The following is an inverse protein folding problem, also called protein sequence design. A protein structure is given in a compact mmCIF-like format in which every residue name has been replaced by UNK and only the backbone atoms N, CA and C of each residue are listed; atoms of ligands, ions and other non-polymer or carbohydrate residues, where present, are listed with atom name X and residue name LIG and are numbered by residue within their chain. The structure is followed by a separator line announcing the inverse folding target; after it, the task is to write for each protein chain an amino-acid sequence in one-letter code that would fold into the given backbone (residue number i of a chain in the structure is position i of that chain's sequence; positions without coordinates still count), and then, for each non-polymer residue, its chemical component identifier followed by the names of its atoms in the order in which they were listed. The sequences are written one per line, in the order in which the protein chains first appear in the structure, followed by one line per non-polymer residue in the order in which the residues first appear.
data_IF_933485201624
#
_entry.id   IF_933485201624
#
_cell.length_a   1.000
_cell.length_b   1.000
_cell.length_c   1.000
_cell.angle_alpha   90.00
_cell.angle_beta   90.00
_cell.angle_gamma   90.00
#
_symmetry.space_group_name_H-M   'P 1'
#
loop_
_entity.id
_entity.type
_entity.pdbx_description
1 polymer ?
#
# COMPACT_ATOMS: atom_id res chain seq x y z
N UNK A 1 -12.30 12.29 1.21
CA UNK A 1 -12.81 11.53 1.80
C UNK A 1 -11.87 10.44 2.59
N UNK A 2 -12.03 10.35 3.65
CA UNK A 2 -10.98 9.24 4.55
C UNK A 2 -11.53 8.30 4.50
N UNK A 3 -10.63 6.97 4.07
CA UNK A 3 -10.55 5.45 3.77
C UNK A 3 -10.06 5.24 5.55
N UNK A 4 -10.73 4.95 6.27
CA UNK A 4 -10.46 3.91 7.28
C UNK A 4 -10.84 2.36 7.18
N UNK A 5 -9.38 1.69 7.63
CA UNK A 5 -9.60 0.30 8.08
C UNK A 5 -8.21 0.04 8.60
N UNK A 6 -8.22 0.14 10.06
CA UNK A 6 -7.68 -1.33 10.71
C UNK A 6 -8.36 -2.60 10.16
N UNK A 7 -7.82 -3.55 9.73
CA UNK A 7 -8.08 -4.81 8.83
C UNK A 7 -8.92 -4.46 7.89
N UNK A 8 -8.42 -3.95 6.62
CA UNK A 8 -8.68 -3.99 5.47
C UNK A 8 -7.83 -2.86 4.14
N UNK A 9 -7.68 -4.15 2.90
CA UNK A 9 -6.34 -3.27 2.38
C UNK A 9 -7.05 -1.60 1.43
N UNK A 10 -7.06 -0.77 1.55
CA UNK A 10 -6.69 0.10 0.43
C UNK A 10 -6.40 0.07 -0.64
N UNK A 11 -7.12 -0.40 -1.58
CA UNK A 11 -6.77 -0.38 -3.12
C UNK A 11 -6.60 0.26 -3.50
N UNK A 12 -5.79 0.91 -4.35
CA UNK A 12 -5.55 2.32 -5.32
C UNK A 12 -4.62 1.67 -6.24
N UNK A 13 -5.42 2.21 -8.11
CA UNK A 13 -4.99 1.47 -9.27
C UNK A 13 -4.35 2.76 -9.78
N UNK A 14 -3.14 2.25 -10.69
CA UNK A 14 -2.74 2.64 -11.48
C UNK A 14 -1.55 2.40 -12.60
N UNK A 15 -0.72 3.25 -13.38
CA UNK A 15 -0.55 2.70 -14.35
C UNK A 15 0.99 2.33 -14.32
N UNK A 16 1.85 2.77 -13.23
CA UNK A 16 2.93 2.74 -12.63
C UNK A 16 3.57 3.52 -11.57
N UNK A 17 5.02 4.30 -12.15
CA UNK A 17 5.17 5.62 -11.34
C UNK A 17 5.82 5.52 -9.93
N UNK A 18 5.42 6.04 -8.97
CA UNK A 18 6.09 6.15 -7.51
C UNK A 18 4.66 5.98 -6.69
N UNK A 19 5.01 5.36 -5.83
CA UNK A 19 3.67 5.24 -4.94
C UNK A 19 3.67 5.62 -3.83
N UNK A 20 3.35 6.40 -2.87
CA UNK A 20 3.42 7.13 -1.50
C UNK A 20 2.39 6.69 -0.13
N UNK A 21 2.37 6.60 0.30
CA UNK A 21 1.88 6.83 1.29
C UNK A 21 1.95 7.50 2.86
N UNK A 22 1.31 7.94 3.60
CA UNK A 22 1.20 9.12 4.52
C UNK A 22 0.66 8.57 5.73
N UNK A 23 1.43 8.48 6.87
CA UNK A 23 0.58 7.79 8.19
C UNK A 23 0.70 9.00 8.67
N UNK A 24 -0.59 9.25 9.61
CA UNK A 24 -0.82 9.92 10.83
C UNK A 24 -1.77 9.36 12.06
N UNK A 25 -1.79 10.31 13.32
CA UNK A 25 -1.87 9.48 14.49
C UNK A 25 -1.80 8.46 14.76
N UNK A 26 -0.30 8.08 14.35
CA UNK A 26 0.29 6.71 14.93
C UNK A 26 0.24 6.43 15.99
N UNK A 27 -0.34 5.16 16.33
CA UNK A 27 -0.33 4.87 18.14
C UNK A 27 0.96 3.94 18.32
N UNK A 28 0.99 3.29 17.57
CA UNK A 28 1.89 1.80 18.01
C UNK A 28 2.81 1.70 16.60
N UNK A 29 4.03 0.86 16.53
CA UNK A 29 4.55 0.43 15.64
C UNK A 29 4.32 -0.74 14.92
N UNK A 30 3.92 -0.62 13.54
CA UNK A 30 3.37 -1.73 13.02
C UNK A 30 4.59 -1.99 11.73
N UNK A 31 3.97 -2.68 11.05
CA UNK A 31 4.30 -3.09 9.76
C UNK A 31 3.59 -3.15 8.41
N UNK A 32 4.34 -2.11 7.38
CA UNK A 32 3.66 -2.17 5.89
C UNK A 32 4.11 -2.93 5.25
N UNK A 33 3.49 -3.22 3.90
CA UNK A 33 3.94 -3.60 2.68
C UNK A 33 3.22 -3.41 1.23
N UNK A 34 3.66 -2.67 0.52
CA UNK A 34 3.09 -2.80 -0.77
C UNK A 34 2.99 -3.98 -1.37
N UNK A 35 1.64 -4.21 -1.95
CA UNK A 35 1.44 -5.25 -2.70
C UNK A 35 0.38 -4.74 -4.00
N UNK A 36 0.73 -5.90 -5.49
CA UNK A 36 -0.24 -5.45 -6.36
C UNK A 36 -1.04 -6.97 -6.43
N UNK A 37 -2.20 -6.44 -6.47
CA UNK A 37 -3.61 -7.20 -7.07
C UNK A 37 -3.41 -7.44 -8.26
N UNK A 38 -3.66 -8.88 -8.52
CA UNK A 38 -3.36 -9.28 -9.79
C UNK A 38 -5.00 -10.08 -10.91
N UNK A 39 -5.82 -9.88 -9.59
CA UNK A 39 -7.34 -9.66 -9.66
C UNK A 39 -7.30 -11.66 -10.26
N UNK A 40 -8.56 -12.29 -10.18
CA UNK A 40 -8.60 -13.56 -10.21
C UNK A 40 -7.81 -14.91 -10.53
N UNK A 41 -6.74 -15.20 -11.04
CA UNK A 41 -6.01 -15.92 -11.71
C UNK A 41 -4.37 -16.21 -11.35
N UNK A 42 -3.93 -15.24 -10.61
CA UNK A 42 -2.63 -15.53 -10.06
C UNK A 42 -2.81 -14.80 -8.82
N UNK A 43 -0.96 -14.83 -7.69
CA UNK A 43 -1.20 -15.09 -7.27
C UNK A 43 -0.43 -13.34 -6.67
N UNK A 44 -1.27 -12.75 -5.81
CA UNK A 44 -0.73 -11.31 -5.50
C UNK A 44 0.99 -11.00 -4.99
N UNK A 45 1.89 -10.04 -5.98
CA UNK A 45 3.06 -10.36 -6.14
C UNK A 45 3.26 -9.11 -4.77
N UNK A 46 4.56 -9.55 -4.53
CA UNK A 46 5.37 -8.81 -3.57
C UNK A 46 6.28 -7.59 -4.35
N UNK A 47 5.59 -6.19 -4.15
CA UNK A 47 6.00 -5.05 -5.09
C UNK A 47 7.39 -4.49 -3.74
N UNK A 48 7.38 -4.61 -2.66
CA UNK A 48 8.54 -4.32 -1.78
C UNK A 48 8.46 -5.21 -0.73
N UNK A 49 9.88 -5.40 -0.28
CA UNK A 49 10.20 -5.12 1.28
C UNK A 49 9.14 -4.84 2.15
N UNK A 50 8.97 -5.84 3.39
CA UNK A 50 8.07 -4.86 4.34
C UNK A 50 8.54 -3.63 5.34
N UNK A 51 7.95 -2.57 5.43
CA UNK A 51 8.70 -1.27 6.13
C UNK A 51 8.13 -1.31 7.48
N UNK A 52 9.17 -1.34 8.73
CA UNK A 52 8.57 -0.75 10.06
C UNK A 52 8.20 0.38 9.99
N UNK A 53 7.01 0.98 10.27
CA UNK A 53 6.08 2.33 10.91
C UNK A 53 6.51 2.28 12.26
N UNK A 54 7.02 3.91 13.03
CA UNK A 54 7.12 3.77 14.61
C UNK A 54 6.70 5.12 14.70
N UNK A 55 6.31 5.84 13.98
CA UNK A 55 5.68 7.32 13.78
C UNK A 55 5.18 8.14 13.00
N UNK A 56 4.53 8.99 13.06
CA UNK A 56 4.15 9.50 11.64
C UNK A 56 5.14 9.90 10.56
N UNK A 57 4.18 9.71 9.35
CA UNK A 57 5.69 10.46 8.51
C UNK A 57 5.06 9.59 6.98
N UNK A 58 5.70 9.49 5.91
CA UNK A 58 5.89 9.07 4.61
C UNK A 58 6.84 7.96 3.98
N UNK A 59 6.13 6.94 3.11
CA UNK A 59 7.02 5.92 2.84
C UNK A 59 6.49 6.02 0.77
N UNK A 60 7.46 6.16 0.15
CA UNK A 60 7.20 6.69 -0.91
C UNK A 60 8.27 4.99 -1.34
N UNK A 61 7.71 4.37 -2.33
CA UNK A 61 8.09 3.30 -3.44
C UNK A 61 8.60 3.78 -5.00
N UNK A 62 9.64 3.40 -5.52
CA UNK A 62 9.78 4.18 -6.73
C UNK A 62 9.80 3.38 -7.47
N UNK A 63 9.89 3.77 -9.02
CA UNK A 63 9.75 2.72 -10.15
C UNK A 63 9.09 1.41 -10.10
N UNK A 64 7.85 1.58 -9.45
CA UNK A 64 6.85 0.34 -9.27
C UNK A 64 6.17 -0.33 -10.66
N UNK A 65 6.95 0.69 -11.96
CA UNK A 65 6.12 0.70 -13.32
C UNK A 65 5.95 -0.81 -13.62
N UNK A 66 7.46 -1.68 -13.43
CA UNK A 66 7.50 -3.08 -13.21
C UNK A 66 6.45 -3.92 -12.76
N UNK A 67 5.75 -3.73 -11.91
CA UNK A 67 4.74 -4.58 -11.06
C UNK A 67 3.35 -4.24 -12.21
N UNK A 68 3.17 -3.92 -13.54
CA UNK A 68 1.88 -3.50 -13.87
C UNK A 68 2.06 -4.65 -15.12
N UNK A 69 1.61 -5.82 -14.51
CA UNK A 69 1.55 -7.26 -15.31
C UNK A 69 0.21 -7.64 -15.47
N UNK A 70 -0.83 -6.96 -15.05
CA UNK A 70 -2.14 -7.56 -15.03
C UNK A 70 -2.57 -7.73 -16.51
N UNK A 71 -3.41 -8.94 -16.68
CA UNK A 71 -4.41 -8.84 -18.18
C UNK A 71 -5.17 -7.64 -19.07
N UNK A 72 -5.43 -6.14 -17.91
CA UNK A 72 -5.60 -5.63 -18.10
C UNK A 72 -4.41 -4.02 -18.51
N UNK A 73 -3.20 -4.65 -18.30
CA UNK A 73 -2.15 -3.66 -18.21
C UNK A 73 -3.32 -2.48 -17.19
N UNK A 74 -3.65 -2.73 -16.12
CA UNK A 74 -3.38 -2.19 -14.57
C UNK A 74 -3.20 -2.59 -13.70
N UNK A 75 -1.80 -2.03 -12.94
CA UNK A 75 -1.75 -2.73 -11.66
C UNK A 75 -2.81 -1.99 -9.93
N UNK A 76 -3.20 -2.90 -10.00
CA UNK A 76 -4.40 -2.86 -8.29
C UNK A 76 -3.22 -2.46 -7.32
N UNK A 77 -2.61 -1.70 -6.96
CA UNK A 77 -1.70 -1.45 -5.57
C UNK A 77 -2.29 -1.64 -4.32
N UNK A 78 -2.26 -1.87 -3.60
CA UNK A 78 -2.38 -2.13 -1.93
C UNK A 78 -1.55 -2.17 -1.07
N UNK A 79 -1.90 -1.43 0.33
CA UNK A 79 -1.44 -1.36 1.82
C UNK A 79 -1.73 -2.82 2.71
N UNK A 80 -1.06 -3.60 2.47
CA UNK A 80 -1.36 -4.70 3.61
C UNK A 80 -0.47 -4.35 4.84
N UNK A 81 -1.01 -4.54 6.25
CA UNK A 81 -0.70 -3.69 7.29
C UNK A 81 -0.55 -5.05 8.18
N UNK A 82 0.81 -5.48 8.93
CA UNK A 82 0.82 -6.43 9.78
C UNK A 82 1.24 -6.37 10.90
N UNK A 83 0.53 -6.87 12.21
CA UNK A 83 1.24 -6.69 13.88
C UNK A 83 -0.09 -5.02 13.83
N UNK A 84 -0.96 -5.10 13.15
CA UNK A 84 -1.99 -3.70 13.46
C UNK A 84 -2.91 -4.00 14.11
N UNK A 85 -3.01 -3.57 15.29
CA UNK A 85 -4.44 -3.67 16.27
C UNK A 85 -5.00 -2.14 15.38
N UNK A 86 -6.66 -2.21 16.00
CA UNK A 86 -7.74 -1.64 15.27
C UNK A 86 -7.21 -0.08 15.68
N UNK A 87 -7.27 0.49 14.62
CA UNK A 87 -6.90 1.87 15.01
C UNK A 87 -5.85 2.53 14.85
N UNK A 88 -4.53 1.75 14.71
CA UNK A 88 -3.24 2.40 14.98
C UNK A 88 -2.58 3.71 14.50
N UNK A 89 -3.60 3.79 13.37
CA UNK A 89 -2.69 4.75 12.43
C UNK A 89 -4.16 5.54 11.31
N UNK A 90 -3.73 6.28 11.05
CA UNK A 90 -4.91 6.37 9.50
C UNK A 90 -3.76 7.03 8.41
N UNK A 91 -4.15 6.71 7.50
CA UNK A 91 -3.36 7.57 6.42
C UNK A 91 -3.53 7.29 5.23
N UNK A 92 -2.94 8.17 3.91
CA UNK A 92 -3.70 8.49 2.90
C UNK A 92 -2.34 7.43 2.12
N UNK A 93 -2.99 7.62 0.48
CA UNK A 93 -2.45 6.89 -0.25
C UNK A 93 -2.79 7.74 -1.85
N UNK A 94 -1.56 7.97 -2.69
CA UNK A 94 -1.65 8.53 -3.90
C UNK A 94 -0.15 7.39 -4.40
N UNK A 95 -0.74 7.95 -5.52
CA UNK A 95 0.32 7.78 -6.46
C UNK A 95 0.76 8.50 -7.64
N UNK A 96 1.64 8.92 -8.06
CA UNK A 96 2.45 9.67 -8.96
C UNK A 96 3.25 9.38 -10.26
N UNK A 97 2.35 8.94 -11.02
CA UNK A 97 2.45 9.09 -12.88
C UNK A 97 3.26 9.94 -13.38
#
# INVERSE_FOLDING_TARGET
MLYYTPSGSANWRSAGGNFKVEFTNVKNSFTVQLREYDGADNQDEFVSHSVRVTGNGSITWHDISKYVDGSNNEAEFYIATYDAAPSQASFYAEGLD
#
